data_IF_760158066692
#
_entry.id   IF_760158066692
#
_cell.length_a   1.000
_cell.length_b   1.000
_cell.length_c   1.000
_cell.angle_alpha   90.00
_cell.angle_beta   90.00
_cell.angle_gamma   90.00
#
_symmetry.space_group_name_H-M   'P 1'
#
loop_
_entity.id
_entity.type
_entity.pdbx_description
1 polymer ?
#
# COMPACT_ATOMS: atom_id res chain seq x y z
N UNK A 1 -29.90 -16.63 3.30
CA UNK A 1 -30.08 -15.60 3.43
C UNK A 1 -28.10 -15.12 2.99
N UNK A 2 -28.07 -14.61 1.70
CA UNK A 2 -26.91 -15.01 0.80
C UNK A 2 -25.58 -14.43 1.61
N UNK A 3 -24.58 -15.28 1.62
CA UNK A 3 -22.72 -14.95 1.39
C UNK A 3 -22.88 -14.17 0.37
N UNK A 4 -22.84 -13.10 0.45
CA UNK A 4 -22.02 -12.01 -0.30
C UNK A 4 -20.78 -12.45 -0.06
N UNK A 5 -20.25 -12.81 -1.12
CA UNK A 5 -18.59 -12.97 -1.66
C UNK A 5 -18.19 -11.92 -1.21
N UNK A 6 -17.71 -11.15 -0.20
CA UNK A 6 -17.09 -9.97 -0.08
C UNK A 6 -15.55 -10.31 -0.95
N UNK A 7 -14.82 -9.45 -1.93
CA UNK A 7 -13.67 -10.20 -2.48
C UNK A 7 -13.04 -9.80 -0.78
N UNK A 8 -12.43 -10.68 -0.55
CA UNK A 8 -11.67 -10.83 0.92
C UNK A 8 -10.60 -10.31 0.80
N UNK A 9 -11.03 -8.60 1.54
CA UNK A 9 -9.73 -7.46 1.88
C UNK A 9 -9.14 -8.14 2.67
N UNK A 10 -8.89 -9.44 3.43
CA UNK A 10 -7.53 -9.84 3.61
C UNK A 10 -6.86 -10.62 2.75
N UNK A 11 -7.40 -11.20 1.64
CA UNK A 11 -6.79 -11.99 0.34
C UNK A 11 -6.29 -9.95 -0.35
N UNK A 12 -6.71 -9.14 -0.43
CA UNK A 12 -5.78 -7.96 -1.13
C UNK A 12 -4.59 -8.06 -0.11
N UNK A 13 -4.92 -7.48 1.27
CA UNK A 13 -3.67 -7.20 2.53
C UNK A 13 -2.47 -8.44 2.29
N UNK A 14 -3.05 -9.68 1.53
CA UNK A 14 -2.13 -10.58 1.96
C UNK A 14 -1.41 -10.58 0.10
N UNK A 15 -1.91 -10.35 -0.52
CA UNK A 15 -1.59 -9.71 -2.46
C UNK A 15 -0.47 -8.54 -2.03
N UNK A 16 -0.95 -8.10 -1.00
CA UNK A 16 0.11 -6.26 -1.05
C UNK A 16 1.28 -6.99 -0.57
N UNK A 17 1.26 -7.32 0.54
CA UNK A 17 1.91 -7.84 1.20
C UNK A 17 3.61 -8.79 0.76
N UNK A 18 3.08 -9.44 -0.14
CA UNK A 18 3.33 -10.45 -1.16
C UNK A 18 4.42 -9.31 -1.83
N UNK A 19 3.70 -8.59 -2.22
CA UNK A 19 3.88 -7.59 -3.28
C UNK A 19 5.52 -6.39 -2.73
N UNK A 20 4.87 -5.87 -1.48
CA UNK A 20 6.09 -5.40 -0.68
C UNK A 20 7.42 -6.11 -0.70
N UNK A 21 7.30 -7.60 0.03
CA UNK A 21 8.32 -8.39 0.15
C UNK A 21 8.72 -8.38 -1.35
N UNK A 22 8.36 -8.87 -2.36
CA UNK A 22 9.11 -9.22 -3.67
C UNK A 22 9.62 -7.87 -4.35
N UNK A 23 9.11 -7.09 -4.12
CA UNK A 23 10.07 -5.59 -4.34
C UNK A 23 10.93 -4.39 -3.44
N UNK A 24 10.74 -5.06 -2.20
CA UNK A 24 11.91 -4.65 -1.47
C UNK A 24 13.10 -4.52 -1.73
N UNK A 25 14.06 -3.07 -1.40
CA UNK A 25 15.18 -3.08 -1.69
C UNK A 25 15.92 -2.80 -0.71
N UNK A 26 17.39 -3.45 -0.86
CA UNK A 26 18.39 -3.23 0.32
C UNK A 26 18.80 -1.69 0.00
N UNK A 27 19.46 -1.79 -1.03
CA UNK A 27 19.49 -0.30 -1.50
C UNK A 27 18.90 0.79 -2.00
N UNK A 28 19.29 2.11 -2.01
CA UNK A 28 18.78 3.28 -2.52
C UNK A 28 18.28 3.32 -4.12
N UNK A 29 16.95 3.53 -4.08
CA UNK A 29 16.38 3.30 -5.44
C UNK A 29 17.62 4.53 -6.45
N UNK A 30 17.45 4.77 -7.65
CA UNK A 30 17.68 5.51 -8.34
C UNK A 30 17.16 6.64 -7.78
N UNK A 31 17.96 8.21 -7.95
CA UNK A 31 17.86 9.44 -7.62
C UNK A 31 16.03 9.75 -8.19
N UNK A 32 16.15 9.46 -9.23
CA UNK A 32 15.05 9.82 -10.37
C UNK A 32 13.79 9.06 -9.91
N UNK A 33 13.86 8.28 -8.58
CA UNK A 33 12.68 7.26 -8.45
C UNK A 33 12.47 7.22 -7.22
N UNK A 34 13.63 8.20 -6.41
CA UNK A 34 13.74 7.66 -4.56
C UNK A 34 12.29 8.59 -3.98
N UNK A 35 11.26 9.15 -5.32
CA UNK A 35 10.44 9.72 -4.47
C UNK A 35 8.61 8.57 -4.40
N UNK A 36 8.93 7.97 -5.06
CA UNK A 36 8.27 7.12 -5.68
C UNK A 36 8.51 5.61 -4.15
N UNK A 37 9.50 5.72 -3.34
CA UNK A 37 9.92 4.48 -2.36
C UNK A 37 9.59 5.14 -1.02
N UNK A 38 9.62 4.60 0.08
CA UNK A 38 9.86 4.55 1.58
C UNK A 38 10.82 4.02 1.87
N UNK A 39 11.84 4.54 2.99
CA UNK A 39 12.57 3.87 3.77
C UNK A 39 12.44 3.43 4.89
N UNK A 40 12.50 2.57 5.80
CA UNK A 40 11.90 2.22 6.84
C UNK A 40 13.04 0.89 7.90
N UNK A 41 12.87 0.87 8.83
CA UNK A 41 13.25 -0.65 9.51
C UNK A 41 12.15 -1.34 10.46
N UNK A 42 12.54 -2.17 10.75
CA UNK A 42 12.10 -3.67 11.47
C UNK A 42 11.93 -3.39 12.95
N UNK A 43 11.18 -2.45 13.37
CA UNK A 43 10.56 -2.67 14.65
C UNK A 43 8.92 -3.28 14.81
N UNK A 44 8.61 -4.23 15.33
CA UNK A 44 7.33 -4.52 14.97
C UNK A 44 6.27 -3.69 15.80
N UNK A 45 6.82 -2.35 16.26
CA UNK A 45 6.06 -0.99 16.86
C UNK A 45 6.10 0.36 15.79
N UNK A 46 6.77 -0.05 14.94
CA UNK A 46 7.45 1.54 14.39
C UNK A 46 6.52 1.58 13.06
N UNK A 47 6.89 3.15 12.75
CA UNK A 47 6.44 4.02 11.49
C UNK A 47 7.89 3.84 10.36
N UNK A 48 7.68 3.68 8.91
CA UNK A 48 8.52 4.26 8.64
C UNK A 48 8.97 5.85 8.53
N UNK A 49 10.18 6.15 8.48
CA UNK A 49 10.64 7.26 8.27
C UNK A 49 9.78 8.42 7.53
N UNK A 50 10.19 9.51 7.81
CA UNK A 50 8.53 10.58 7.15
C UNK A 50 9.51 10.64 5.88
N UNK A 51 8.44 10.91 4.80
CA UNK A 51 9.02 11.23 3.50
C UNK A 51 9.52 12.40 3.19
N UNK A 52 9.75 13.06 2.34
CA UNK A 52 9.95 14.42 1.94
C UNK A 52 8.78 15.08 2.52
N UNK A 53 7.71 14.53 2.34
CA UNK A 53 6.59 15.38 2.32
C UNK A 53 5.55 14.88 4.08
N UNK A 54 6.51 14.25 4.84
CA UNK A 54 6.44 14.07 6.40
C UNK A 54 4.92 12.75 6.51
N UNK A 55 5.17 12.02 5.12
CA UNK A 55 4.35 10.98 5.36
C UNK A 55 4.99 9.92 6.18
N UNK A 56 4.83 9.34 7.21
CA UNK A 56 4.64 7.50 7.91
C UNK A 56 4.37 6.68 7.17
N UNK A 57 4.33 5.26 6.38
CA UNK A 57 3.57 4.12 6.82
C UNK A 57 4.02 2.91 7.58
N UNK A 58 2.87 1.95 7.92
CA UNK A 58 3.51 0.96 8.69
C UNK A 58 4.00 0.05 7.75
N UNK A 59 5.51 -0.70 7.63
CA UNK A 59 5.79 -1.42 6.63
C UNK A 59 5.98 -2.48 7.66
N UNK A 60 5.15 -4.31 6.99
CA UNK A 60 5.50 -5.40 7.85
C UNK A 60 6.77 -5.37 8.51
N UNK A 61 6.55 -6.19 9.49
CA UNK A 61 7.86 -6.35 10.45
C UNK A 61 8.99 -7.47 10.15
N UNK A 62 9.33 -7.39 8.48
CA UNK A 62 10.48 -7.93 7.94
C UNK A 62 11.50 -7.36 6.85
N UNK A 63 10.53 -6.29 6.76
CA UNK A 63 11.46 -5.84 5.42
C UNK A 63 12.06 -4.54 6.07
N UNK A 64 13.55 -4.25 6.44
CA UNK A 64 14.79 -3.17 6.71
C UNK A 64 15.28 -2.75 5.35
N UNK A 65 14.75 -2.11 4.84
CA UNK A 65 14.92 -1.63 3.31
C UNK A 65 14.13 -0.48 2.86
N UNK A 66 14.23 -0.35 1.24
CA UNK A 66 13.20 0.74 0.50
C UNK A 66 12.35 0.23 0.12
N UNK A 67 10.97 0.67 0.38
CA UNK A 67 9.73 -0.47 -0.41
C UNK A 67 8.78 1.04 -0.93
N UNK A 68 7.96 -0.09 -1.55
CA UNK A 68 7.35 1.23 -3.01
C UNK A 68 6.29 1.53 -2.37
N UNK A 69 5.93 3.10 -1.98
CA UNK A 69 5.20 4.02 -1.18
C UNK A 69 3.83 3.76 -1.93
N UNK A 70 3.26 3.54 -3.09
CA UNK A 70 1.91 2.72 -3.42
C UNK A 70 1.70 1.61 -2.94
N UNK A 71 2.41 0.56 -2.79
CA UNK A 71 2.42 -0.32 -2.08
C UNK A 71 2.11 -0.60 -0.89
N UNK A 72 2.79 0.15 0.19
CA UNK A 72 2.31 0.59 1.76
C UNK A 72 1.16 1.43 1.82
N UNK A 73 0.69 2.46 0.58
CA UNK A 73 -0.45 3.51 0.88
C UNK A 73 -1.74 2.22 1.29
N UNK A 74 -1.82 1.07 0.21
CA UNK A 74 -2.78 0.56 -0.33
C UNK A 74 -2.81 -0.65 0.90
N UNK A 75 -2.00 -1.20 1.21
CA UNK A 75 -1.59 -1.67 2.27
C UNK A 75 -2.62 -1.32 3.46
N UNK A 76 -1.89 -0.36 3.99
CA UNK A 76 -2.36 0.35 5.34
C UNK A 76 -3.77 1.35 5.13
N UNK A 77 -4.39 1.35 4.24
CA UNK A 77 -5.94 1.99 4.02
C UNK A 77 -6.24 0.61 3.87
N UNK A 78 -5.97 -0.46 3.55
CA UNK A 78 -7.52 -1.48 3.37
C UNK A 78 -7.16 -2.65 4.55
N UNK A 79 -5.85 -2.73 5.19
CA UNK A 79 -5.79 -3.36 6.42
C UNK A 79 -5.54 -2.15 7.77
N UNK A 80 -6.25 -1.18 7.74
CA UNK A 80 -7.05 -0.08 8.68
C UNK A 80 -8.19 0.04 8.75
N UNK A 81 -8.99 -0.41 7.40
CA UNK A 81 -10.79 -0.19 7.40
C UNK A 81 -10.91 1.65 7.32
N UNK A 82 -9.81 2.59 7.06
CA UNK A 82 -10.40 3.60 7.30
C UNK A 82 -10.61 3.83 5.85
N UNK A 83 -11.30 5.40 5.72
CA UNK A 83 -11.49 6.08 4.66
C UNK A 83 -10.33 6.52 3.80
N UNK A 84 -10.33 6.23 2.67
CA UNK A 84 -9.82 7.34 1.58
C UNK A 84 -10.25 8.09 0.46
N UNK A 85 -10.11 9.24 0.91
CA UNK A 85 -10.00 10.01 -0.24
C UNK A 85 -10.03 10.10 -2.08
N UNK A 86 -11.20 10.44 -2.46
CA UNK A 86 -10.73 10.43 -4.35
C UNK A 86 -9.51 11.37 -4.45
N UNK A 87 -9.26 12.25 -3.40
CA UNK A 87 -7.84 12.80 -3.98
C UNK A 87 -6.80 11.93 -3.71
N UNK A 88 -6.93 11.38 -2.71
CA UNK A 88 -5.63 10.54 -2.57
C UNK A 88 -5.76 9.37 -3.72
N UNK A 89 -6.58 8.88 -3.87
CA UNK A 89 -6.88 7.71 -5.18
C UNK A 89 -5.94 8.50 -6.06
N UNK A 90 -5.70 10.03 -6.82
CA UNK A 90 -5.59 10.48 -7.41
C UNK A 90 -4.04 10.75 -7.84
N UNK A 91 -3.53 11.06 -6.34
CA UNK A 91 -2.20 11.26 -6.10
C UNK A 91 -1.32 10.19 -7.04
N UNK A 92 0.08 10.65 -7.52
CA UNK A 92 0.62 9.62 -8.71
C UNK A 92 1.43 9.15 -7.76
N UNK A 93 1.83 9.18 -6.50
CA UNK A 93 2.48 8.30 -5.48
C UNK A 93 1.90 7.05 -4.89
N UNK A 94 0.75 6.92 -5.45
CA UNK A 94 -0.84 6.29 -4.99
C UNK A 94 -1.10 5.34 -5.73
N UNK A 95 -0.45 5.64 -7.17
CA UNK A 95 -0.46 4.56 -8.03
C UNK A 95 -0.31 3.10 -8.39
N UNK A 96 -1.45 2.65 -8.62
CA UNK A 96 -0.41 0.78 -8.84
C UNK A 96 -0.57 0.56 -10.26
N UNK A 97 -0.17 1.52 -11.15
CA UNK A 97 -0.11 0.94 -12.38
C UNK A 97 0.82 0.20 -12.60
N UNK A 98 1.99 0.31 -11.82
CA UNK A 98 3.24 -0.93 -11.78
C UNK A 98 2.77 -2.35 -11.61
N UNK A 99 1.61 -2.46 -10.82
CA UNK A 99 0.99 -3.49 -10.58
C UNK A 99 0.07 -3.81 -10.73
N UNK A 100 -0.09 -4.34 -12.30
CA UNK A 100 -1.96 -3.98 -12.90
C UNK A 100 -2.98 -4.89 -12.12
N UNK A 101 -2.31 -6.57 -11.70
CA UNK A 101 -3.15 -7.57 -10.80
C UNK A 101 -3.39 -6.99 -9.50
N UNK A 102 -2.62 -5.87 -8.75
CA UNK A 102 -2.97 -5.57 -7.30
C UNK A 102 -3.99 -4.21 -7.93
N UNK A 103 -3.92 -3.73 -8.79
CA UNK A 103 -4.65 -2.45 -9.47
C UNK A 103 -6.00 -2.86 -9.68
N UNK A 104 -6.34 -4.35 -10.42
CA UNK A 104 -7.46 -4.42 -10.71
C UNK A 104 -8.44 -5.09 -9.73
N UNK A 105 -7.36 -5.88 -8.03
CA UNK A 105 -8.09 -6.58 -7.59
C UNK A 105 -8.45 -5.62 -6.14
N UNK A 106 -7.60 -4.35 -5.80
CA UNK A 106 -7.86 -3.20 -5.34
C UNK A 106 -9.17 -2.14 -5.85
N UNK A 107 -9.25 -2.07 -7.20
CA UNK A 107 -10.39 -1.54 -8.02
C UNK A 107 -11.82 -2.31 -8.19
N UNK A 108 -11.82 -4.04 -8.00
CA UNK A 108 -12.99 -4.19 -7.90
C UNK A 108 -13.24 -4.11 -6.40
N UNK A 109 -12.51 -4.38 -5.20
CA UNK A 109 -13.22 -4.44 -3.98
C UNK A 109 -13.25 -3.10 -3.56
N UNK A 110 -12.96 -1.30 -3.89
CA UNK A 110 -13.44 -0.71 -3.95
C UNK A 110 -14.55 -0.19 -4.77
N UNK A 111 -15.32 -0.69 -4.98
CA UNK A 111 -16.07 -0.65 -5.95
C UNK A 111 -17.29 -1.68 -5.80
N UNK A 112 -16.73 -2.68 -4.60
CA UNK A 112 -17.97 -3.94 -3.39
C UNK A 112 -18.16 -2.89 -2.51
N UNK A 113 -16.82 -2.25 -1.88
CA UNK A 113 -16.83 -1.49 -1.08
C UNK A 113 -16.70 0.07 -1.17
N UNK A 114 -17.87 0.82 -1.19
CA UNK A 114 -18.17 1.96 -1.90
C UNK A 114 -17.85 3.00 -0.21
N UNK A 115 -18.22 2.53 0.80
CA UNK A 115 -18.04 3.14 2.16
C UNK A 115 -16.49 3.42 2.40
N UNK A 116 -15.65 2.77 1.53
CA UNK A 116 -14.29 3.12 1.88
C UNK A 116 -13.92 4.48 1.11
N UNK A 117 -14.55 4.87 -0.01
CA UNK A 117 -13.93 6.21 -0.38
C UNK A 117 -15.27 7.17 0.43
N UNK A 118 -13.89 8.45 1.02
CA UNK A 118 -14.69 9.68 1.41
C UNK A 118 -14.89 10.80 0.43
#
# INVERSE_FOLDING_TARGET
MDAVTDPDGRAIVALLDQAIHAEARTDAPPEAEQRDWLYGGVDPTTYTEPDAHGWMGIVPPSTVGWVPRALVFWHTVLASGGSISREQMRQPAHSLSRWPTIEIAVGDYLTASPWLIA
#
